data_IF_475462557612
#
_entry.id   IF_475462557612
#
_cell.length_a   1.000
_cell.length_b   1.000
_cell.length_c   1.000
_cell.angle_alpha   90.00
_cell.angle_beta   90.00
_cell.angle_gamma   90.00
#
_symmetry.space_group_name_H-M   'P 1'
#
loop_
_entity.id
_entity.type
_entity.pdbx_description
1 polymer ?
#
# COMPACT_ATOMS: atom_id res chain seq x y z
N UNK A 1 -17.09 -9.69 -24.47
CA UNK A 1 -17.36 -8.73 -25.73
C UNK A 1 -16.27 -7.42 -24.77
N UNK A 2 -15.28 -7.50 -25.02
CA UNK A 2 -14.26 -6.08 -24.13
C UNK A 2 -14.64 -4.81 -24.62
N UNK A 3 -15.30 -4.17 -23.66
CA UNK A 3 -15.69 -2.63 -24.01
C UNK A 3 -14.37 -1.21 -24.07
N UNK A 4 -13.81 -1.66 -25.18
CA UNK A 4 -13.02 -0.45 -25.49
C UNK A 4 -13.23 1.03 -25.35
N UNK A 5 -14.25 1.32 -24.65
CA UNK A 5 -14.45 2.72 -24.32
C UNK A 5 -14.95 2.98 -23.38
N UNK A 6 -15.03 1.85 -22.28
CA UNK A 6 -15.39 2.25 -20.85
C UNK A 6 -14.31 3.63 -20.41
N UNK A 7 -15.28 4.72 -20.11
CA UNK A 7 -14.41 6.03 -19.68
C UNK A 7 -13.72 5.49 -18.56
N UNK A 8 -12.32 5.86 -18.80
CA UNK A 8 -11.43 6.53 -17.47
C UNK A 8 -11.94 7.44 -16.74
N UNK A 9 -12.16 7.19 -15.78
CA UNK A 9 -12.94 8.19 -14.52
C UNK A 9 -12.38 8.25 -13.24
N UNK A 10 -11.41 7.16 -13.00
CA UNK A 10 -10.73 7.64 -11.89
C UNK A 10 -8.89 7.83 -12.79
N UNK A 11 -8.12 8.44 -12.16
CA UNK A 11 -6.66 8.46 -12.21
C UNK A 11 -6.10 8.13 -10.78
N UNK A 12 -5.61 7.06 -10.99
CA UNK A 12 -4.92 6.70 -9.64
C UNK A 12 -3.27 7.02 -9.40
N UNK A 13 -2.50 7.47 -8.58
CA UNK A 13 -1.09 7.51 -8.39
C UNK A 13 -0.45 7.17 -7.64
N UNK A 14 0.18 6.07 -7.68
CA UNK A 14 1.23 5.38 -6.94
C UNK A 14 2.63 5.87 -6.32
N UNK A 15 3.30 6.42 -5.29
CA UNK A 15 4.47 6.77 -4.89
C UNK A 15 4.98 5.70 -4.66
N UNK A 16 5.89 4.95 -4.63
CA UNK A 16 7.00 4.18 -4.67
C UNK A 16 8.20 4.73 -3.90
N UNK A 17 8.56 3.90 -2.61
CA UNK A 17 9.62 4.53 -1.47
C UNK A 17 10.86 4.81 -2.51
N UNK A 18 11.71 5.80 -1.76
CA UNK A 18 12.80 6.12 -2.45
C UNK A 18 14.39 5.94 -2.54
N UNK A 19 14.32 4.57 -2.06
CA UNK A 19 15.37 3.96 -1.34
C UNK A 19 15.51 2.86 -2.29
N UNK A 20 16.89 2.29 -2.79
CA UNK A 20 17.01 1.22 -3.41
C UNK A 20 16.43 -0.04 -2.83
N UNK A 21 15.78 -0.84 -3.62
CA UNK A 21 15.26 -2.32 -3.53
C UNK A 21 13.57 -1.89 -2.58
N UNK A 22 13.74 -0.82 -2.69
CA UNK A 22 11.73 -0.51 -2.51
C UNK A 22 10.76 -0.58 -3.72
N UNK A 23 11.09 -0.72 -4.56
CA UNK A 23 10.63 -0.72 -6.07
C UNK A 23 10.01 -2.21 -6.22
N UNK A 24 9.13 -2.55 -7.13
CA UNK A 24 9.20 -4.30 -7.28
C UNK A 24 8.40 -4.69 -8.45
N UNK A 25 8.61 -5.58 -9.41
CA UNK A 25 8.78 -6.61 -10.70
C UNK A 25 7.12 -6.97 -10.47
N UNK A 26 6.26 -7.00 -9.38
CA UNK A 26 4.75 -7.84 -9.28
C UNK A 26 3.45 -7.30 -10.05
N UNK A 27 2.57 -8.17 -9.97
CA UNK A 27 1.78 -6.93 -10.43
C UNK A 27 1.02 -6.52 -9.06
N UNK A 28 0.67 -4.88 -9.45
CA UNK A 28 -0.08 -4.40 -8.49
C UNK A 28 -1.65 -4.19 -8.80
N UNK A 29 -2.44 -3.86 -7.65
CA UNK A 29 -3.87 -3.52 -8.08
C UNK A 29 -4.77 -3.41 -7.00
N UNK A 30 -5.48 -2.60 -7.48
CA UNK A 30 -6.70 -1.95 -6.42
C UNK A 30 -7.71 -2.23 -6.61
N UNK A 31 -8.58 -1.91 -5.20
CA UNK A 31 -10.27 -2.09 -5.16
C UNK A 31 -9.91 -1.16 -4.13
N UNK A 32 -11.40 -0.06 -4.61
CA UNK A 32 -11.85 1.04 -4.31
C UNK A 32 -13.43 0.59 -3.89
N UNK A 33 -13.99 1.14 -2.65
CA UNK A 33 -14.73 1.29 -2.21
C UNK A 33 -15.41 2.66 -1.91
N UNK A 34 -16.50 2.97 -2.52
CA UNK A 34 -17.56 4.00 -1.94
C UNK A 34 -17.95 4.27 -0.62
N UNK A 35 -18.58 5.17 0.04
CA UNK A 35 -19.71 5.26 1.20
C UNK A 35 -20.81 4.95 1.20
N UNK A 36 -21.25 4.72 0.15
CA UNK A 36 -22.16 3.25 -0.49
C UNK A 36 -22.14 1.60 0.15
N UNK A 37 -20.75 1.61 -0.07
CA UNK A 37 -20.18 0.30 0.55
C UNK A 37 -19.92 -0.72 -0.92
N UNK A 38 -20.44 -0.08 -2.38
CA UNK A 38 -20.06 -0.42 -3.26
C UNK A 38 -18.53 -0.46 -3.95
N UNK A 39 -17.87 -1.84 -4.55
CA UNK A 39 -16.54 -1.77 -5.27
C UNK A 39 -16.48 -1.48 -6.16
N UNK A 40 -15.56 -1.11 -7.12
CA UNK A 40 -14.96 -1.16 -8.06
C UNK A 40 -14.68 -2.44 -8.94
N UNK A 41 -14.39 -3.64 -8.20
CA UNK A 41 -13.39 -4.84 -8.11
C UNK A 41 -12.37 -4.70 -8.46
N UNK A 42 -11.44 -5.79 -8.51
CA UNK A 42 -9.83 -5.39 -8.69
C UNK A 42 -9.31 -5.30 -9.99
N UNK A 43 -8.41 -3.41 -9.77
CA UNK A 43 -8.46 -2.83 -10.95
C UNK A 43 -6.96 -3.26 -10.80
N UNK A 44 -6.01 -3.72 -11.90
CA UNK A 44 -4.23 -4.13 -12.56
C UNK A 44 -4.05 -2.82 -12.77
N UNK A 45 -3.06 -2.05 -12.22
CA UNK A 45 -2.05 -1.27 -12.57
C UNK A 45 -1.14 -1.20 -13.38
N UNK A 46 -1.25 -0.74 -14.29
CA UNK A 46 -0.33 -1.15 -15.48
C UNK A 46 0.26 -0.21 -16.44
N UNK A 47 1.00 0.46 -17.00
CA UNK A 47 1.14 1.25 -17.89
C UNK A 47 2.06 0.34 -19.29
N UNK A 48 1.31 0.16 -20.45
CA UNK A 48 2.23 -0.80 -21.33
C UNK A 48 3.19 0.10 -21.57
N UNK A 49 4.34 -1.02 -21.45
CA UNK A 49 5.80 -0.28 -22.32
C UNK A 49 6.33 0.33 -21.19
N UNK A 50 5.84 0.20 -20.18
CA UNK A 50 6.60 1.16 -18.74
C UNK A 50 7.02 -0.07 -17.89
N UNK A 51 8.12 0.42 -17.11
CA UNK A 51 8.30 -0.27 -15.86
C UNK A 51 8.24 0.62 -15.26
N UNK A 52 7.21 0.18 -14.46
CA UNK A 52 6.18 0.80 -13.32
C UNK A 52 6.76 0.58 -11.52
N UNK A 53 6.32 1.17 -10.65
CA UNK A 53 6.48 0.76 -9.66
C UNK A 53 8.04 0.54 -8.88
N UNK A 54 8.50 1.21 -9.33
CA UNK A 54 10.81 2.15 -9.65
C UNK A 54 10.43 2.70 -8.18
N UNK A 55 11.75 2.28 -7.40
CA UNK A 55 12.41 3.05 -6.38
C UNK A 55 12.06 4.37 -6.89
N UNK A 56 11.89 4.87 -5.86
CA UNK A 56 10.83 6.75 -5.94
C UNK A 56 9.89 7.02 -7.26
N UNK A 57 9.66 6.34 -8.10
CA UNK A 57 8.52 6.50 -8.75
C UNK A 57 7.30 7.50 -7.81
N UNK A 58 6.76 8.25 -9.01
CA UNK A 58 5.56 8.44 -8.28
C UNK A 58 5.02 8.10 -10.71
N UNK A 59 4.12 7.05 -10.05
CA UNK A 59 3.89 6.00 -11.50
C UNK A 59 1.97 7.04 -11.53
N UNK A 60 1.61 6.82 -12.78
CA UNK A 60 -0.14 6.89 -12.92
C UNK A 60 -0.83 6.41 -13.67
N UNK A 61 -2.12 5.94 -13.26
CA UNK A 61 -2.52 4.61 -13.78
C UNK A 61 -4.28 5.59 -14.20
N UNK A 62 -4.88 5.11 -15.52
CA UNK A 62 -6.20 5.31 -15.73
C UNK A 62 -7.22 4.46 -15.63
N UNK A 63 -7.81 4.13 -14.34
CA UNK A 63 -9.07 3.28 -14.40
C UNK A 63 -10.04 3.71 -15.04
N UNK A 64 -11.00 2.69 -15.21
CA UNK A 64 -12.65 2.65 -15.69
C UNK A 64 -13.10 1.67 -14.15
N UNK A 65 -14.25 2.48 -14.11
CA UNK A 65 -15.47 1.77 -12.81
C UNK A 65 -16.70 1.93 -13.60
N UNK A 66 -17.17 0.07 -14.30
CA UNK A 66 -18.15 0.57 -14.60
C UNK A 66 -19.47 0.65 -14.58
N UNK A 67 -19.19 0.47 -13.51
CA UNK A 67 -20.78 0.98 -12.44
C UNK A 67 -20.95 2.70 -12.59
N UNK A 68 -21.75 2.96 -13.04
CA UNK A 68 -22.06 4.61 -13.32
C UNK A 68 -22.41 5.17 -12.02
N UNK A 69 -22.98 4.32 -10.66
CA UNK A 69 -23.29 4.80 -9.46
C UNK A 69 -22.59 4.68 -8.93
N UNK A 70 -21.15 4.15 -9.15
CA UNK A 70 -19.88 5.06 -7.86
C UNK A 70 -19.49 5.96 -7.69
N UNK A 71 -19.47 6.59 -6.45
CA UNK A 71 -19.12 7.51 -5.26
C UNK A 71 -17.76 7.87 -5.54
N UNK A 72 -17.29 8.63 -4.75
CA UNK A 72 -16.07 9.31 -4.42
C UNK A 72 -15.51 7.94 -3.93
N UNK A 73 -14.21 7.46 -3.84
CA UNK A 73 -13.68 6.35 -3.09
C UNK A 73 -13.43 6.96 -1.49
N UNK A 74 -13.82 5.84 -0.56
CA UNK A 74 -13.50 6.03 1.24
C UNK A 74 -12.57 4.97 1.73
N UNK A 75 -12.63 4.05 1.07
CA UNK A 75 -11.50 2.81 1.33
C UNK A 75 -10.68 2.65 -0.23
N UNK A 76 -9.51 1.98 0.36
CA UNK A 76 -8.84 1.51 -1.22
C UNK A 76 -8.37 0.30 -0.38
N UNK A 77 -8.10 -0.44 -1.13
CA UNK A 77 -7.14 -2.34 -0.86
C UNK A 77 -6.43 -2.55 -1.86
N UNK A 78 -4.81 -2.46 -1.20
CA UNK A 78 -3.84 -2.44 -2.01
C UNK A 78 -3.63 -4.10 -2.11
N UNK A 79 -3.38 -4.24 -3.41
CA UNK A 79 -3.35 -5.65 -3.78
C UNK A 79 -1.50 -6.25 -4.80
N UNK A 80 -1.06 -6.80 -3.94
CA UNK A 80 0.57 -7.10 -4.58
C UNK A 80 0.44 -9.13 -5.02
N UNK A 81 0.17 -9.21 -6.08
CA UNK A 81 0.13 -10.83 -6.72
C UNK A 81 1.95 -11.32 -7.79
N UNK A 82 2.39 -12.04 -6.54
CA UNK A 82 3.73 -12.29 -7.10
C UNK A 82 4.09 -12.66 -8.73
N UNK A 83 5.01 -11.90 -9.13
CA UNK A 83 5.86 -12.39 -10.48
C UNK A 83 7.36 -12.68 -10.18
N UNK A 84 7.31 -14.20 -10.67
CA UNK A 84 8.59 -15.01 -10.08
C UNK A 84 8.47 -16.09 -8.61
N UNK A 85 10.23 -15.93 -8.79
CA UNK A 85 10.70 -16.60 -7.53
C UNK A 85 10.86 -15.82 -6.07
N UNK A 86 11.27 -14.66 -6.56
CA UNK A 86 11.71 -13.89 -4.96
C UNK A 86 11.06 -13.11 -4.20
N UNK A 87 11.06 -13.72 -3.04
CA UNK A 87 10.18 -13.03 -2.18
C UNK A 87 10.65 -11.33 -1.63
N UNK A 88 10.43 -10.29 -2.46
CA UNK A 88 10.76 -9.36 -1.95
C UNK A 88 9.71 -8.62 -1.93
N UNK A 89 9.73 -7.50 -0.94
CA UNK A 89 8.69 -6.80 -0.14
C UNK A 89 8.39 -5.44 -1.00
N UNK A 90 7.63 -4.96 -1.44
CA UNK A 90 7.21 -3.55 -1.85
C UNK A 90 6.98 -2.49 -1.09
N UNK A 91 7.81 -1.14 -1.33
CA UNK A 91 7.82 -0.32 -0.10
C UNK A 91 6.73 0.90 -0.97
N UNK A 92 5.73 1.00 -0.58
CA UNK A 92 4.35 2.05 -0.81
C UNK A 92 4.46 3.33 -0.20
N UNK A 93 4.77 4.43 -0.21
CA UNK A 93 4.48 5.41 0.51
C UNK A 93 3.20 6.26 0.66
N UNK A 94 2.29 6.08 -0.64
CA UNK A 94 1.01 6.85 -0.82
C UNK A 94 0.53 5.94 -2.27
N UNK A 95 -1.06 5.83 -2.06
CA UNK A 95 -2.23 6.00 -3.19
C UNK A 95 -2.88 7.42 -3.23
N UNK A 96 -2.83 8.21 -4.34
CA UNK A 96 -3.75 9.32 -4.34
C UNK A 96 -4.80 9.00 -5.67
N UNK A 97 -6.21 9.28 -5.35
CA UNK A 97 -6.99 8.98 -6.95
C UNK A 97 -7.86 10.16 -7.07
N UNK A 98 -7.76 10.13 -8.06
CA UNK A 98 -8.04 11.37 -8.54
C UNK A 98 -9.36 11.25 -8.99
N UNK A 99 -10.48 12.19 -8.70
CA UNK A 99 -11.99 11.35 -9.59
C UNK A 99 -12.59 12.56 -10.69
N UNK A 100 -12.50 11.97 -11.77
CA UNK A 100 -12.66 12.76 -13.49
C UNK A 100 -13.97 13.41 -12.89
N UNK A 101 -14.74 12.64 -12.36
CA UNK A 101 -16.02 13.52 -12.02
C UNK A 101 -16.37 14.75 -11.35
N UNK A 102 -15.68 14.67 -9.94
CA UNK A 102 -15.94 15.39 -9.54
C UNK A 102 -14.51 15.91 -8.52
N UNK A 103 -13.62 16.20 -10.15
CA UNK A 103 -12.17 16.54 -9.62
C UNK A 103 -11.87 16.67 -8.19
N UNK A 104 -12.00 15.34 -7.55
CA UNK A 104 -11.10 15.32 -6.07
C UNK A 104 -10.08 14.62 -5.90
N UNK A 105 -9.17 14.70 -4.83
CA UNK A 105 -7.77 13.85 -4.60
C UNK A 105 -8.44 13.31 -3.66
N UNK A 106 -8.42 11.90 -3.45
CA UNK A 106 -8.85 11.15 -1.97
C UNK A 106 -7.12 10.94 -2.11
N UNK A 107 -7.02 10.02 -1.03
CA UNK A 107 -5.54 10.46 -0.28
C UNK A 107 -5.34 9.11 0.63
N UNK A 108 -4.68 8.12 0.01
CA UNK A 108 -4.52 6.75 1.19
C UNK A 108 -2.87 6.68 1.70
N UNK A 109 -2.64 7.22 2.59
CA UNK A 109 -1.20 7.31 2.98
C UNK A 109 -0.63 5.15 3.40
N UNK A 110 -0.23 5.34 2.77
CA UNK A 110 0.25 3.21 2.50
C UNK A 110 1.33 3.44 3.95
N UNK A 111 2.67 4.20 4.16
CA UNK A 111 3.66 3.92 4.41
C UNK A 111 4.08 2.61 5.05
N UNK A 112 3.97 1.74 4.08
CA UNK A 112 4.43 0.35 4.39
C UNK A 112 4.68 -0.49 3.20
N UNK A 113 5.67 -1.53 4.19
CA UNK A 113 6.29 -2.64 2.78
C UNK A 113 4.85 -3.58 2.69
N UNK A 114 4.19 -3.65 1.45
CA UNK A 114 3.54 -4.43 0.82
C UNK A 114 3.83 -5.94 0.53
N UNK A 115 3.21 -7.14 1.57
CA UNK A 115 3.37 -8.76 0.92
C UNK A 115 2.62 -8.56 0.43
N UNK A 116 3.36 -9.78 -1.15
CA UNK A 116 2.48 -10.58 -2.08
C UNK A 116 1.56 -11.50 -1.01
N UNK A 117 0.42 -11.34 -1.59
CA UNK A 117 -0.92 -12.10 -0.74
C UNK A 117 -1.48 -11.52 0.11
N UNK A 118 -0.89 -10.50 0.78
CA UNK A 118 -1.57 -9.57 2.22
C UNK A 118 -2.35 -8.33 1.80
N UNK A 119 -3.09 -8.36 1.13
CA UNK A 119 -3.76 -6.83 0.86
C UNK A 119 -4.37 -5.69 1.64
N UNK A 120 -3.75 -4.95 1.35
CA UNK A 120 -3.98 -3.82 3.28
C UNK A 120 -5.12 -2.90 2.53
N UNK A 121 -6.21 -2.59 3.17
CA UNK A 121 -6.86 -1.78 3.56
C UNK A 121 -6.69 -0.63 4.08
N UNK A 122 -6.93 0.59 3.97
CA UNK A 122 -7.02 1.84 4.60
C UNK A 122 -8.03 2.51 4.03
N UNK A 123 -8.24 3.39 5.25
CA UNK A 123 -9.16 4.37 4.82
C UNK A 123 -8.53 5.54 4.22
N UNK A 124 -9.38 6.78 3.38
CA UNK A 124 -8.98 7.86 3.41
C UNK A 124 -8.69 8.82 4.29
N UNK A 125 -7.36 9.65 3.83
CA UNK A 125 -6.75 10.84 5.34
C UNK A 125 -6.47 9.88 6.49
N UNK A 126 -5.92 8.31 6.38
CA UNK A 126 -5.69 7.24 7.21
C UNK A 126 -5.07 7.74 8.80
N UNK A 127 -5.60 8.02 9.76
CA UNK A 127 -5.31 8.53 11.38
C UNK A 127 -6.18 7.99 12.18
N UNK A 128 -6.41 7.25 12.55
CA UNK A 128 -7.26 6.46 13.30
C UNK A 128 -6.98 5.80 14.68
N UNK A 129 -7.52 6.36 15.65
CA UNK A 129 -7.04 5.65 16.84
C UNK A 129 -7.53 4.13 16.76
N UNK A 130 -6.57 3.23 17.61
CA UNK A 130 -6.89 1.87 17.50
C UNK A 130 -8.36 1.26 18.15
N UNK A 131 -9.72 2.30 19.03
CA UNK A 131 -10.76 1.99 19.08
C UNK A 131 -11.82 2.07 18.18
N UNK A 132 -11.40 3.25 17.17
CA UNK A 132 -12.08 3.85 16.12
C UNK A 132 -11.52 3.25 15.06
N UNK A 133 -10.58 2.24 14.44
CA UNK A 133 -10.56 1.28 13.61
C UNK A 133 -10.85 0.17 12.86
N UNK A 134 -11.65 0.40 12.33
CA UNK A 134 -12.71 -0.73 11.51
C UNK A 134 -11.66 -2.26 11.25
N UNK A 135 -10.55 -1.38 10.84
CA UNK A 135 -10.03 -2.87 10.08
C UNK A 135 -9.28 -3.34 11.57
N UNK A 136 -9.41 -3.70 12.53
CA UNK A 136 -9.32 -4.34 13.77
C UNK A 136 -8.41 -5.57 13.52
N UNK A 137 -8.37 -6.60 12.79
CA UNK A 137 -7.91 -7.35 12.49
C UNK A 137 -6.52 -7.22 11.88
N UNK A 138 -6.48 -6.55 10.77
CA UNK A 138 -5.15 -6.12 9.87
C UNK A 138 -4.54 -5.20 11.02
N UNK A 139 -5.10 -4.54 11.70
CA UNK A 139 -3.85 -3.90 12.71
C UNK A 139 -3.03 -4.91 13.48
N UNK A 140 -4.12 -5.95 13.82
CA UNK A 140 -3.48 -6.64 15.00
C UNK A 140 -2.65 -7.72 14.58
N UNK A 141 -2.62 -8.35 13.44
CA UNK A 141 -2.01 -8.90 12.86
C UNK A 141 -0.83 -7.92 12.28
N UNK A 142 -0.28 -6.57 11.75
CA UNK A 142 0.58 -5.54 11.56
C UNK A 142 1.25 -5.56 12.87
N UNK A 143 1.09 -5.36 14.05
CA UNK A 143 1.27 -5.05 15.44
C UNK A 143 1.94 -5.82 15.92
N UNK A 144 1.33 -7.33 16.13
CA UNK A 144 1.67 -8.65 16.25
C UNK A 144 3.38 -8.84 15.58
N UNK A 145 3.40 -8.74 14.27
CA UNK A 145 4.60 -8.93 13.50
C UNK A 145 5.65 -7.43 13.84
N UNK A 146 5.05 -6.42 13.86
CA UNK A 146 6.28 -5.47 14.77
C UNK A 146 6.71 -6.05 15.85
N UNK A 147 5.82 -6.30 16.75
CA UNK A 147 6.59 -7.15 17.83
C UNK A 147 7.38 -8.34 17.86
N UNK A 148 6.94 -9.43 16.83
CA UNK A 148 7.87 -10.58 16.69
C UNK A 148 9.39 -10.34 16.11
N UNK A 149 9.33 -8.79 15.30
CA UNK A 149 10.53 -8.57 14.58
C UNK A 149 10.98 -7.75 15.52
N UNK A 150 10.81 -6.66 16.54
CA UNK A 150 11.35 -6.04 17.57
C UNK A 150 11.34 -6.17 18.82
N UNK A 151 12.29 -7.07 18.44
CA UNK A 151 12.07 -7.73 20.39
C UNK A 151 13.36 -7.22 21.10
N UNK A 152 12.53 -6.38 22.53
CA UNK A 152 13.40 -5.76 23.35
C UNK A 152 15.02 -7.37 23.73
N UNK A 153 16.23 -6.16 23.96
CA UNK A 153 17.43 -7.14 24.66
C UNK A 153 17.17 -6.48 26.02
N UNK A 154 16.86 -7.56 27.42
CA UNK A 154 16.90 -7.15 28.42
C UNK A 154 18.75 -7.44 28.98
N UNK A 155 19.69 -6.26 29.63
CA UNK A 155 20.89 -6.26 30.19
C UNK A 155 20.11 -6.26 31.77
N UNK A 156 19.25 -7.39 32.46
CA UNK A 156 19.39 -6.94 33.58
C UNK A 156 20.37 -6.21 34.74
N UNK A 157 21.53 -7.01 34.44
CA UNK A 157 23.29 -6.97 35.12
C UNK A 157 23.29 -5.90 35.09
N UNK A 158 23.19 -4.23 34.38
CA UNK A 158 23.48 -2.79 34.05
C UNK A 158 22.59 -1.79 34.71
N UNK A 159 21.23 -2.26 35.00
CA UNK A 159 20.17 -1.61 35.12
C UNK A 159 19.88 -0.51 33.86
N UNK A 160 20.17 -0.91 32.38
CA UNK A 160 20.66 0.28 31.52
C UNK A 160 18.92 -0.28 30.76
N UNK A 161 18.40 0.93 29.97
CA UNK A 161 17.74 1.11 29.20
C UNK A 161 17.44 -0.36 28.66
N UNK A 162 16.47 -0.80 28.05
CA UNK A 162 16.13 -1.71 27.14
C UNK A 162 16.37 -1.31 25.89
N UNK A 163 16.95 -2.03 24.94
CA UNK A 163 17.68 -1.79 23.28
C UNK A 163 17.46 -2.67 22.39
N UNK A 164 17.38 -2.82 21.14
CA UNK A 164 17.42 -3.98 20.31
C UNK A 164 19.04 -4.37 20.21
N UNK A 165 19.07 -5.56 20.25
CA UNK A 165 20.36 -5.98 20.28
C UNK A 165 20.58 -6.46 19.01
N UNK A 166 19.77 -6.08 17.74
CA UNK A 166 20.23 -6.19 16.03
C UNK A 166 19.37 -5.72 15.66
N UNK A 167 19.28 -4.97 14.44
CA UNK A 167 18.05 -4.23 13.72
C UNK A 167 17.62 -5.56 12.97
N UNK A 168 16.27 -5.74 13.17
CA UNK A 168 15.82 -6.70 11.78
C UNK A 168 15.92 -6.47 10.34
N UNK A 169 16.62 -7.82 10.00
CA UNK A 169 16.98 -7.47 8.09
C UNK A 169 15.83 -7.30 7.35
N UNK A 170 15.39 -6.65 6.09
CA UNK A 170 14.37 -6.54 5.49
C UNK A 170 13.63 -5.82 6.29
N UNK A 171 13.74 -5.21 6.91
CA UNK A 171 12.76 -4.10 8.15
C UNK A 171 12.61 -2.51 7.46
N UNK A 172 11.52 -1.61 8.43
CA UNK A 172 11.37 0.00 8.23
C UNK A 172 12.74 0.69 8.40
N UNK A 173 13.72 -0.18 8.81
CA UNK A 173 14.75 0.41 9.67
C UNK A 173 16.52 0.00 9.28
N UNK A 174 16.32 -0.61 8.15
CA UNK A 174 17.33 -1.09 7.36
C UNK A 174 18.33 0.46 7.49
N UNK A 175 19.74 1.14 7.72
CA UNK A 175 20.14 1.85 7.36
C UNK A 175 20.87 1.71 5.56
N UNK A 176 19.56 1.85 4.84
CA UNK A 176 19.39 1.32 3.54
C UNK A 176 20.49 2.51 2.90
N UNK A 177 21.58 2.24 2.30
CA UNK A 177 22.64 2.08 1.87
C UNK A 177 22.39 3.65 1.68
N UNK A 178 23.03 4.71 2.13
CA UNK A 178 22.66 6.30 1.44
C UNK A 178 23.45 6.43 0.60
N UNK A 179 22.67 7.00 -0.61
CA UNK A 179 23.64 7.27 -1.67
C UNK A 179 25.03 7.99 -1.37
#
# INVERSE_FOLDING_TARGET
>A
MWNLFSKKNFTVYVKTGDRLGMGTDDTISVVLQDESGLRSGKCQLDNLLSNDFESGRLDSFQIAIEDGNFGDPVYLELHRDKFGFHDDEWYCEFVRVLSEKTNQVHMFPIHRWVRAGCPIKVKEDDAVLPQDDENVIQRQEELQRKRDIYVPAFKEATGMIMVLNEYPVGCDHEFLSAK
#
